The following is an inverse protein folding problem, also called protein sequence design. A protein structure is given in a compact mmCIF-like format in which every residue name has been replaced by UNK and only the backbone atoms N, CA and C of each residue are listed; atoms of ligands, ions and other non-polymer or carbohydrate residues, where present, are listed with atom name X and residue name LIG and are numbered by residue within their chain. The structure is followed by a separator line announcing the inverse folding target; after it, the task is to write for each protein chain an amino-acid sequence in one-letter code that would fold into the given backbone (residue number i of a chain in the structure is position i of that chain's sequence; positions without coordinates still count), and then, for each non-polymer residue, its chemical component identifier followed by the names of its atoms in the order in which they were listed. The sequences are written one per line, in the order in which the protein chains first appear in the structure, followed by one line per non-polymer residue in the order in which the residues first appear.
data_IF_649569126738
#
_entry.id   IF_649569126738
#
_cell.length_a   1.000
_cell.length_b   1.000
_cell.length_c   1.000
_cell.angle_alpha   90.00
_cell.angle_beta   90.00
_cell.angle_gamma   90.00
#
_symmetry.space_group_name_H-M   'P 1'
#
loop_
_entity.id
_entity.type
_entity.pdbx_description
1 polymer ?
#
# COMPACT_ATOMS: atom_id res chain seq x y z
N UNK A 1 19.64 11.24 -10.07
CA UNK A 1 19.23 10.85 -8.85
C UNK A 1 17.90 9.95 -9.09
N UNK A 2 17.84 8.77 -9.43
CA UNK A 2 16.47 8.14 -9.61
C UNK A 2 15.06 8.27 -9.36
N UNK A 3 14.49 8.55 -9.82
CA UNK A 3 13.04 9.10 -9.42
C UNK A 3 12.62 8.12 -8.71
N UNK A 4 11.69 8.24 -7.46
CA UNK A 4 11.31 7.89 -6.90
C UNK A 4 10.06 8.16 -6.83
N UNK A 5 9.08 6.66 -6.93
CA UNK A 5 7.07 6.76 -7.05
C UNK A 5 6.36 5.75 -5.80
N UNK A 6 6.17 6.80 -5.26
CA UNK A 6 5.07 5.77 -3.89
C UNK A 6 3.96 6.10 -4.60
N UNK A 7 3.30 5.16 -4.52
CA UNK A 7 1.97 5.14 -5.06
C UNK A 7 1.29 4.49 -3.56
N UNK A 8 0.40 5.15 -3.49
CA UNK A 8 -0.97 4.54 -2.41
C UNK A 8 -2.09 4.37 -2.99
N UNK A 9 -2.56 2.43 -2.65
CA UNK A 9 -3.67 2.93 -3.23
C UNK A 9 -4.60 2.71 -2.59
N UNK A 10 -6.21 3.61 -2.92
CA UNK A 10 -6.98 3.85 -2.04
C UNK A 10 -8.08 3.76 -3.03
N UNK A 11 -9.03 3.41 -1.83
CA UNK A 11 -10.46 3.06 -2.51
C UNK A 11 -11.67 4.26 -2.34
N UNK A 12 -12.71 4.42 -2.81
CA UNK A 12 -13.46 5.60 -2.58
C UNK A 12 -14.58 5.58 -1.49
N UNK A 13 -14.42 6.20 -0.50
CA UNK A 13 -14.60 5.65 0.88
C UNK A 13 -16.04 6.08 0.92
N UNK A 14 -16.63 4.98 0.50
CA UNK A 14 -18.13 4.88 0.15
C UNK A 14 -18.37 3.85 1.48
N UNK A 15 -19.76 3.96 2.24
CA UNK A 15 -20.32 3.28 2.73
C UNK A 15 -20.39 1.71 2.26
N UNK A 16 -20.25 1.13 3.68
CA UNK A 16 -20.59 -0.91 2.90
C UNK A 16 -19.76 -0.91 1.53
N UNK A 17 -18.58 -0.01 1.01
CA UNK A 17 -17.41 -0.31 0.34
C UNK A 17 -16.04 -0.11 0.46
N UNK A 18 -15.97 0.42 1.85
CA UNK A 18 -14.41 0.21 2.34
C UNK A 18 -14.49 -0.33 3.47
N UNK A 19 -13.76 -0.98 4.45
CA UNK A 19 -13.64 -1.36 5.37
C UNK A 19 -14.79 -1.72 6.48
N UNK A 20 -15.35 -2.85 5.76
CA UNK A 20 -16.62 -3.57 6.10
C UNK A 20 -16.38 -4.25 7.24
N UNK A 21 -15.75 -5.04 7.58
CA UNK A 21 -15.36 -5.50 8.59
C UNK A 21 -15.47 -4.85 10.03
N UNK A 22 -14.82 -3.71 10.03
CA UNK A 22 -14.80 -2.46 10.70
C UNK A 22 -16.52 -1.87 11.02
N UNK A 23 -16.90 -1.86 9.55
CA UNK A 23 -18.11 -1.23 9.57
C UNK A 23 -19.25 -2.13 10.09
N UNK A 24 -19.27 -3.40 10.04
CA UNK A 24 -19.60 -4.42 11.46
C UNK A 24 -20.04 -3.99 12.67
N UNK A 25 -18.99 -3.83 12.98
CA UNK A 25 -18.78 -3.67 14.34
C UNK A 25 -19.10 -1.76 15.02
N UNK A 26 -19.03 -0.83 13.63
CA UNK A 26 -18.81 0.45 14.04
C UNK A 26 -19.80 1.29 13.56
N UNK A 27 -21.00 0.38 12.23
CA UNK A 27 -21.46 1.13 11.66
C UNK A 27 -20.59 1.43 10.39
N UNK A 28 -21.37 0.97 8.76
CA UNK A 28 -20.60 1.43 7.73
C UNK A 28 -20.43 2.60 7.25
N UNK A 29 -21.19 3.78 7.70
CA UNK A 29 -20.85 5.29 7.53
C UNK A 29 -19.52 5.14 8.56
N UNK A 30 -19.64 5.47 9.57
CA UNK A 30 -18.71 5.59 10.65
C UNK A 30 -16.86 5.27 10.29
N UNK A 31 -17.37 3.77 9.63
CA UNK A 31 -15.98 3.27 9.26
C UNK A 31 -15.62 3.74 7.34
N UNK A 32 -16.05 4.30 6.87
CA UNK A 32 -16.04 4.89 5.75
C UNK A 32 -15.70 6.36 6.12
N UNK A 33 -15.84 7.28 6.97
CA UNK A 33 -15.38 8.10 7.53
C UNK A 33 -13.98 8.17 8.05
N UNK A 34 -13.81 7.49 8.84
CA UNK A 34 -12.74 6.58 9.50
C UNK A 34 -11.35 6.69 8.23
N UNK A 35 -12.09 5.93 7.74
CA UNK A 35 -10.98 5.50 6.35
C UNK A 35 -10.69 6.68 5.33
N UNK A 36 -11.55 7.64 5.35
CA UNK A 36 -11.41 8.67 4.67
C UNK A 36 -10.24 9.42 5.27
N UNK A 37 -10.39 9.86 6.43
CA UNK A 37 -9.74 10.48 7.26
C UNK A 37 -8.19 10.11 7.19
N UNK A 38 -8.29 8.56 7.60
CA UNK A 38 -6.99 8.05 7.45
C UNK A 38 -6.29 8.05 6.19
N UNK A 39 -6.62 8.13 4.95
CA UNK A 39 -5.88 8.08 4.09
C UNK A 39 -6.16 9.56 3.73
N UNK A 40 -6.30 10.52 3.64
CA UNK A 40 -6.41 11.88 3.78
C UNK A 40 -5.10 12.42 4.70
N UNK A 41 -4.94 11.75 6.02
CA UNK A 41 -4.01 12.00 6.60
C UNK A 41 -2.63 11.34 6.27
N UNK A 42 -2.80 9.99 6.26
CA UNK A 42 -0.93 9.50 4.94
C UNK A 42 -1.02 10.46 4.55
N UNK A 43 -1.60 10.50 3.37
CA UNK A 43 -1.09 11.39 2.05
C UNK A 43 -0.63 12.77 2.58
N UNK A 44 -1.48 13.19 3.24
CA UNK A 44 -0.30 14.82 4.03
C UNK A 44 1.34 14.82 4.87
N UNK A 45 0.61 13.50 5.47
CA UNK A 45 2.01 12.96 6.50
C UNK A 45 3.04 11.99 5.68
N UNK A 46 2.94 11.68 4.59
CA UNK A 46 4.09 10.76 3.64
C UNK A 46 4.59 11.95 2.72
N UNK A 47 4.05 13.54 2.27
CA UNK A 47 4.61 14.32 1.14
C UNK A 47 5.85 14.71 1.63
N UNK A 48 6.50 14.47 0.76
CA UNK A 48 8.35 14.59 1.15
C UNK A 48 9.04 15.08 -0.44
N UNK A 49 10.38 15.74 -0.43
CA UNK A 49 10.60 16.11 -1.73
C UNK A 49 11.60 14.94 -2.14
N UNK A 50 11.90 13.95 -1.21
CA UNK A 50 12.61 12.51 -1.91
C UNK A 50 11.52 11.48 -2.59
N UNK A 51 10.29 12.11 -2.80
CA UNK A 51 9.51 10.98 -3.83
C UNK A 51 8.28 11.81 -4.70
N UNK A 52 7.96 10.97 -4.87
CA UNK A 52 6.53 11.55 -5.33
C UNK A 52 5.66 10.90 -5.16
N UNK A 53 4.51 11.42 -4.87
CA UNK A 53 2.86 10.86 -4.82
C UNK A 53 2.10 10.26 -5.68
N UNK A 54 1.64 9.09 -5.75
CA UNK A 54 0.74 8.81 -7.09
C UNK A 54 -0.68 7.96 -6.14
N UNK A 55 -1.38 8.76 -6.50
CA UNK A 55 -2.93 7.79 -5.67
C UNK A 55 -3.46 7.03 -6.93
N UNK A 56 -3.03 5.46 -6.48
CA UNK A 56 -3.92 4.70 -7.37
C UNK A 56 -5.33 4.45 -7.33
N UNK A 57 -6.62 4.82 -7.37
CA UNK A 57 -7.92 5.10 -7.77
C UNK A 57 -8.76 3.73 -7.69
N UNK A 58 -9.76 3.38 -6.94
CA UNK A 58 -10.52 2.43 -7.50
C UNK A 58 -12.06 2.56 -6.78
N UNK A 59 -13.12 2.84 -7.64
CA UNK A 59 -13.10 1.96 -9.03
C UNK A 59 -12.52 3.18 -9.53
N UNK A 60 -12.35 2.96 -10.86
CA UNK A 60 -11.11 3.91 -11.48
C UNK A 60 -11.80 5.25 -11.81
N UNK A 61 -13.22 5.11 -12.52
CA UNK A 61 -13.82 6.23 -13.35
C UNK A 61 -14.63 7.15 -11.97
N UNK A 62 -15.09 6.63 -10.80
CA UNK A 62 -15.22 7.80 -9.37
C UNK A 62 -14.23 8.00 -9.31
N UNK A 63 -13.27 7.15 -8.59
CA UNK A 63 -12.06 7.77 -8.35
C UNK A 63 -10.85 8.67 -8.53
N UNK A 64 -10.96 8.16 -10.32
CA UNK A 64 -9.86 9.58 -10.98
C UNK A 64 -11.35 10.67 -10.76
N UNK A 65 -12.52 10.70 -10.72
CA UNK A 65 -13.20 12.01 -10.68
C UNK A 65 -13.50 12.76 -9.30
N UNK A 66 -13.26 11.82 -8.59
CA UNK A 66 -13.30 11.96 -6.87
C UNK A 66 -12.93 12.93 -6.14
N UNK A 67 -13.77 14.19 -5.68
CA UNK A 67 -13.35 15.19 -4.96
C UNK A 67 -12.69 15.19 -3.10
N UNK A 68 -12.52 13.93 -2.98
CA UNK A 68 -11.97 12.75 -1.86
C UNK A 68 -10.89 13.55 -1.40
N UNK A 69 -9.98 13.28 -3.05
CA UNK A 69 -8.90 13.46 -3.07
C UNK A 69 -7.86 14.49 -3.25
N UNK A 70 -6.91 14.66 -2.56
CA UNK A 70 -6.24 16.08 -3.66
C UNK A 70 -5.81 16.13 -4.30
N UNK A 71 -6.34 17.40 -4.88
CA UNK A 71 -6.05 17.99 -6.78
C UNK A 71 -4.61 18.12 -6.91
N UNK A 72 -4.05 18.23 -6.02
CA UNK A 72 -2.41 18.33 -6.20
C UNK A 72 -1.55 17.46 -6.14
N UNK A 73 -2.55 16.09 -6.14
CA UNK A 73 -1.76 14.68 -6.46
C UNK A 73 -2.26 14.06 -7.42
N UNK A 74 -1.17 13.46 -8.36
CA UNK A 74 -1.46 12.71 -9.45
C UNK A 74 -1.88 10.99 -8.96
N UNK A 75 -3.20 11.06 -9.67
CA UNK A 75 -3.94 9.70 -9.98
C UNK A 75 -4.18 9.17 -10.96
N UNK A 76 -3.93 7.65 -10.89
CA UNK A 76 -3.86 6.58 -11.76
C UNK A 76 -4.89 5.73 -11.45
N UNK A 77 -5.61 5.30 -12.20
CA UNK A 77 -6.52 3.88 -12.16
C UNK A 77 -5.84 2.76 -11.57
N UNK A 78 -6.97 1.78 -10.78
CA UNK A 78 -5.11 0.72 -10.22
C UNK A 78 -6.10 -0.41 -11.91
N UNK A 79 -7.35 0.15 -12.21
CA UNK A 79 -7.43 -0.83 -13.34
C UNK A 79 -8.51 -2.58 -12.79
N UNK A 80 -8.56 -3.43 -13.61
CA UNK A 80 -9.62 -4.44 -13.49
C UNK A 80 -8.50 -5.95 -12.74
N UNK A 81 -9.10 -6.66 -12.34
CA UNK A 81 -8.68 -7.88 -11.70
C UNK A 81 -8.12 -7.70 -10.30
N UNK A 82 -7.54 -9.37 -9.80
CA UNK A 82 -7.61 -9.25 -8.39
C UNK A 82 -6.57 -8.08 -7.57
N UNK A 83 -6.25 -8.62 -6.71
CA UNK A 83 -4.96 -7.31 -5.80
C UNK A 83 -3.50 -7.56 -6.54
N UNK A 84 -2.93 -8.74 -6.81
CA UNK A 84 -1.92 -8.78 -7.90
C UNK A 84 -2.22 -8.40 -9.28
N UNK A 85 -2.88 -8.64 -10.28
CA UNK A 85 -3.19 -7.63 -11.21
C UNK A 85 -2.82 -6.01 -11.34
N UNK A 86 -3.52 -5.58 -10.06
CA UNK A 86 -3.53 -4.19 -10.04
C UNK A 86 -1.72 -4.01 -9.51
N UNK A 87 -1.48 -4.35 -8.35
CA UNK A 87 0.23 -3.58 -8.14
C UNK A 87 0.61 -4.34 -9.61
N UNK A 88 0.87 -5.82 -9.82
CA UNK A 88 1.77 -5.55 -10.85
C UNK A 88 2.02 -4.69 -12.01
N UNK A 89 0.78 -4.32 -12.58
CA UNK A 89 0.19 -2.79 -13.66
C UNK A 89 0.55 -1.35 -12.86
N UNK A 90 0.47 -1.36 -11.74
CA UNK A 90 1.12 -0.24 -10.99
C UNK A 90 2.88 0.00 -11.11
N UNK A 91 3.05 -1.37 -10.31
CA UNK A 91 4.60 -1.40 -10.22
C UNK A 91 5.03 -1.39 -12.17
N UNK A 92 4.72 -1.80 -12.84
CA UNK A 92 5.23 -1.67 -14.63
C UNK A 92 4.73 -0.47 -15.46
N UNK A 93 3.45 0.57 -14.61
CA UNK A 93 3.20 1.30 -15.75
C UNK A 93 3.88 2.78 -14.98
N UNK A 94 4.28 2.83 -14.11
CA UNK A 94 4.80 4.45 -13.64
C UNK A 94 6.06 4.53 -14.27
N UNK A 95 6.62 5.84 -14.20
CA UNK A 95 7.70 6.71 -15.05
C UNK A 95 9.24 5.53 -14.73
N UNK A 96 10.27 5.81 -15.71
CA UNK A 96 11.17 5.31 -14.83
C UNK A 96 11.98 5.85 -13.16
N UNK A 97 12.03 4.64 -12.82
CA UNK A 97 12.62 4.77 -11.59
C UNK A 97 12.43 3.82 -10.33
N UNK A 98 12.30 3.50 -9.10
CA UNK A 98 12.18 3.03 -8.44
C UNK A 98 10.45 3.09 -7.63
N UNK A 99 9.42 2.32 -7.19
CA UNK A 99 8.96 2.31 -7.16
C UNK A 99 8.13 1.44 -5.96
N UNK A 100 7.61 1.80 -5.16
CA UNK A 100 6.67 1.37 -4.01
C UNK A 100 5.74 1.75 -4.24
N UNK A 101 4.67 0.69 -3.33
CA UNK A 101 2.94 0.32 -3.49
C UNK A 101 2.91 -0.09 -1.95
N UNK A 102 1.81 1.09 -1.43
CA UNK A 102 1.42 0.96 -0.19
C UNK A 102 0.00 0.80 -0.11
N UNK A 103 -0.92 0.46 0.46
CA UNK A 103 -2.19 0.53 1.17
C UNK A 103 -2.17 1.93 1.71
N UNK A 104 -3.69 1.60 1.80
CA UNK A 104 -4.03 3.20 2.85
C UNK A 104 -4.66 3.63 4.05
N UNK A 105 -4.69 1.86 4.76
CA UNK A 105 -5.07 1.71 5.71
C UNK A 105 -4.31 1.55 6.80
N UNK A 106 -3.27 1.43 7.29
CA UNK A 106 -2.52 1.26 7.97
C UNK A 106 -1.67 2.77 8.61
N UNK A 107 -2.31 3.19 10.00
CA UNK A 107 -2.25 4.49 10.34
C UNK A 107 -0.81 4.28 10.55
N UNK A 108 -0.09 3.37 10.83
CA UNK A 108 1.59 3.36 11.36
C UNK A 108 2.51 4.10 10.85
N UNK A 109 2.40 3.95 9.43
CA UNK A 109 2.90 4.32 8.24
C UNK A 109 3.69 5.90 8.30
N UNK A 110 5.02 6.20 8.22
CA UNK A 110 5.63 7.03 8.12
C UNK A 110 6.73 7.60 7.34
N UNK A 111 6.99 9.11 7.28
CA UNK A 111 8.52 9.36 6.15
C UNK A 111 9.75 8.44 5.92
N UNK A 112 9.77 7.77 7.34
CA UNK A 112 10.85 7.08 8.26
C UNK A 112 10.85 5.76 7.20
N UNK A 113 9.38 5.09 7.43
CA UNK A 113 9.12 3.48 7.15
C UNK A 113 9.47 3.86 5.15
N UNK A 114 9.22 5.25 4.24
CA UNK A 114 9.21 5.10 3.37
C UNK A 114 10.57 5.08 2.98
N UNK A 115 11.36 6.16 3.48
CA UNK A 115 12.85 6.64 3.41
C UNK A 115 13.71 5.14 3.43
N UNK A 116 13.53 3.79 4.54
CA UNK A 116 13.70 2.80 5.07
C UNK A 116 13.65 2.13 3.54
N UNK A 117 12.66 1.78 3.03
CA UNK A 117 12.21 1.18 2.14
C UNK A 117 12.89 1.85 0.60
N UNK A 118 12.79 2.68 0.42
CA UNK A 118 13.72 3.35 -0.80
C UNK A 118 15.01 3.03 -0.69
N UNK A 119 15.70 3.44 0.47
CA UNK A 119 16.87 2.94 1.11
C UNK A 119 17.43 1.27 0.52
N UNK A 120 16.19 0.71 0.84
CA UNK A 120 16.65 -0.93 1.17
C UNK A 120 16.81 -0.92 -0.61
N UNK A 121 15.79 -0.49 -1.55
CA UNK A 121 15.83 -0.66 -2.84
C UNK A 121 17.49 -0.16 -3.69
N UNK A 122 17.95 0.31 -2.97
CA UNK A 122 19.38 1.19 -3.29
C UNK A 122 20.20 -0.39 -3.35
N UNK A 123 20.24 -1.41 -2.41
CA UNK A 123 21.45 -2.65 -1.98
C UNK A 123 20.08 -3.88 -2.75
N UNK A 124 19.06 -3.70 -3.22
CA UNK A 124 18.37 -4.66 -3.47
C UNK A 124 17.43 -4.35 -4.82
N UNK A 125 17.23 -5.75 -5.24
CA UNK A 125 15.95 -5.47 -6.46
C UNK A 125 14.68 -5.28 -6.10
N UNK A 126 14.25 -5.73 -4.88
CA UNK A 126 12.75 -5.61 -4.31
C UNK A 126 13.00 -5.29 -2.81
N UNK A 127 11.66 -5.19 -2.33
CA UNK A 127 11.57 -4.50 -0.82
C UNK A 127 10.35 -4.87 -0.39
N UNK A 128 10.17 -5.01 0.84
CA UNK A 128 8.34 -5.79 1.51
C UNK A 128 8.41 -4.92 3.02
N UNK A 129 7.55 -4.59 3.26
CA UNK A 129 7.36 -4.37 4.34
C UNK A 129 5.86 -5.29 4.84
N UNK A 130 6.38 -6.10 5.55
CA UNK A 130 5.22 -7.28 6.15
C UNK A 130 4.51 -6.75 7.06
N UNK A 131 3.29 -7.18 7.10
CA UNK A 131 2.13 -7.33 7.99
C UNK A 131 1.91 -8.77 8.93
N UNK A 132 1.82 -8.31 9.90
CA UNK A 132 1.60 -9.40 10.86
C UNK A 132 0.50 -10.96 11.05
N UNK A 133 -0.18 -10.63 9.97
CA UNK A 133 -1.15 -11.78 9.10
C UNK A 133 -0.44 -11.91 7.92
N UNK A 134 0.74 -12.01 7.91
CA UNK A 134 1.37 -13.01 6.83
C UNK A 134 0.88 -12.01 5.62
N UNK A 135 0.72 -11.13 5.34
CA UNK A 135 0.80 -10.29 4.06
C UNK A 135 1.98 -9.18 4.15
N UNK A 136 1.66 -7.95 3.38
CA UNK A 136 2.78 -7.20 3.63
C UNK A 136 1.99 -5.57 3.26
N UNK A 137 2.47 -4.91 4.18
CA UNK A 137 2.00 -3.43 4.24
C UNK A 137 2.46 -2.44 2.62
N UNK A 138 3.67 -2.94 2.12
CA UNK A 138 4.59 -2.51 1.37
C UNK A 138 5.10 -3.65 0.45
N UNK A 139 5.14 -2.89 -0.89
CA UNK A 139 5.92 -4.14 -2.15
C UNK A 139 6.62 -2.87 -2.78
N UNK A 140 7.99 -2.99 -2.86
CA UNK A 140 8.46 -2.04 -3.71
C UNK A 140 9.63 -2.87 -4.65
N UNK A 141 10.02 -1.75 -6.01
CA UNK A 141 10.64 -2.36 -7.29
C UNK A 141 11.85 -1.49 -7.54
N UNK A 142 12.90 -1.76 -7.71
CA UNK A 142 14.14 -1.20 -8.06
C UNK A 142 14.05 -0.59 -9.46
N UNK A 143 13.47 -1.43 -10.32
CA UNK A 143 13.18 -1.51 -11.60
C UNK A 143 14.12 -1.39 -12.35
N UNK A 144 15.66 -1.52 -12.43
CA UNK A 144 16.77 -1.47 -12.95
C UNK A 144 17.20 -2.71 -14.19
N UNK A 145 15.91 -3.75 -13.90
CA UNK A 145 15.43 -4.13 -14.77
C UNK A 145 14.34 -4.87 -15.11
N UNK A 146 13.85 -5.45 -16.32
CA UNK A 146 12.45 -5.71 -16.08
C UNK A 146 11.63 -6.42 -15.00
N UNK A 147 10.05 -5.98 -15.08
CA UNK A 147 9.45 -6.31 -13.96
C UNK A 147 8.90 -7.92 -14.59
N UNK A 148 9.25 -9.00 -13.63
CA UNK A 148 8.53 -10.50 -14.00
C UNK A 148 7.31 -10.49 -14.55
N UNK A 149 7.17 -11.28 -16.11
CA UNK A 149 5.50 -11.04 -15.80
C UNK A 149 4.69 -11.92 -15.23
N UNK A 150 5.29 -13.22 -14.43
CA UNK A 150 4.45 -14.01 -13.74
C UNK A 150 4.44 -13.29 -12.28
N UNK A 151 4.74 -11.77 -11.76
CA UNK A 151 4.79 -10.97 -11.11
C UNK A 151 3.42 -11.43 -10.05
N UNK A 152 3.09 -12.06 -8.98
CA UNK A 152 1.54 -11.75 -8.04
C UNK A 152 1.13 -13.34 -8.77
N UNK A 153 1.45 -14.16 -9.66
CA UNK A 153 0.52 -15.18 -10.25
C UNK A 153 0.72 -16.26 -9.03
N UNK A 154 -0.84 -16.40 -9.17
CA UNK A 154 -0.99 -17.57 -8.05
C UNK A 154 -0.84 -17.20 -6.62
N UNK A 155 -0.03 -15.90 -6.17
CA UNK A 155 -0.28 -15.83 -4.69
C UNK A 155 -1.86 -15.71 -4.24
N UNK A 156 -1.78 -16.40 -2.98
CA UNK A 156 -3.06 -16.72 -2.29
C UNK A 156 -3.20 -15.90 -1.22
N UNK A 157 -3.82 -14.40 -2.06
CA UNK A 157 -4.24 -12.83 -1.44
C UNK A 157 -4.71 -13.12 -0.03
N UNK A 158 -5.24 -12.40 0.86
CA UNK A 158 -5.86 -12.27 2.16
C UNK A 158 -5.75 -13.32 3.15
N UNK A 159 -4.30 -14.40 3.10
CA UNK A 159 -3.56 -15.46 3.95
C UNK A 159 -2.43 -15.12 4.48
N UNK A 160 -2.10 -15.85 5.11
CA UNK A 160 -0.83 -16.28 5.63
C UNK A 160 0.14 -16.23 5.42
N UNK A 161 -0.04 -16.79 3.82
CA UNK A 161 1.08 -16.97 2.71
C UNK A 161 0.96 -15.86 1.56
N UNK A 162 0.48 -14.94 1.71
CA UNK A 162 0.31 -13.83 0.53
C UNK A 162 2.09 -13.30 0.10
N UNK A 163 3.10 -13.51 1.11
CA UNK A 163 4.16 -12.53 1.27
C UNK A 163 5.26 -14.14 1.11
N UNK A 164 4.80 -15.17 1.24
CA UNK A 164 5.49 -16.00 1.10
C UNK A 164 5.42 -16.28 -0.47
N UNK A 165 4.41 -16.70 -0.82
CA UNK A 165 4.09 -16.92 -1.89
C UNK A 165 4.56 -16.19 -3.16
N UNK A 166 4.17 -14.49 -3.04
CA UNK A 166 4.72 -13.03 -3.88
C UNK A 166 6.60 -13.66 -4.10
N UNK A 167 7.03 -13.84 -2.80
CA UNK A 167 8.36 -13.97 -2.79
C UNK A 167 9.00 -15.21 -3.88
N UNK A 168 8.47 -15.86 -4.07
CA UNK A 168 8.46 -17.02 -5.01
C UNK A 168 8.29 -16.74 -6.44
N UNK A 169 7.27 -15.80 -6.61
CA UNK A 169 7.27 -15.09 -8.14
C UNK A 169 8.50 -14.32 -8.34
N UNK A 170 9.42 -14.14 -7.20
CA UNK A 170 10.38 -13.20 -7.50
C UNK A 170 12.26 -13.86 -7.57
N UNK A 171 11.83 -14.88 -8.44
CA UNK A 171 12.85 -16.00 -8.37
C UNK A 171 14.03 -15.28 -9.22
N UNK A 172 14.83 -15.46 -8.70
CA UNK A 172 16.44 -14.60 -8.58
C UNK A 172 16.59 -13.32 -8.91
N UNK A 173 15.57 -12.29 -8.27
CA UNK A 173 15.68 -11.11 -7.36
C UNK A 173 16.33 -11.02 -5.91
N UNK A 174 17.21 -10.00 -5.65
CA UNK A 174 17.37 -10.10 -4.52
C UNK A 174 15.79 -9.25 -3.94
N UNK A 175 15.95 -9.77 -2.48
CA UNK A 175 14.76 -9.34 -1.50
C UNK A 175 15.41 -8.37 0.05
N UNK A 176 14.80 -7.80 0.22
CA UNK A 176 14.77 -7.03 1.68
C UNK A 176 13.64 -6.94 2.12
N UNK A 177 13.16 -6.85 3.38
CA UNK A 177 12.00 -6.63 4.40
C UNK A 177 12.45 -5.70 5.05
N UNK A 178 11.46 -4.64 5.31
CA UNK A 178 11.61 -3.51 6.24
C UNK A 178 10.76 -3.89 7.17
N UNK A 179 10.01 -2.51 8.11
CA UNK A 179 9.47 -2.56 9.47
C UNK A 179 7.92 -3.67 9.20
N UNK A 180 7.65 -4.37 10.11
CA UNK A 180 6.60 -4.98 10.12
C UNK A 180 5.22 -4.08 11.06
N UNK A 181 4.62 -3.76 10.25
CA UNK A 181 3.03 -2.85 10.57
C UNK A 181 2.19 -3.58 10.56
N UNK A 182 1.11 -2.94 11.28
CA UNK A 182 -0.31 -3.54 11.10
C UNK A 182 -1.52 -2.26 11.08
N UNK A 183 -2.54 -3.50 10.04
CA UNK A 183 -3.68 -2.50 9.47
C UNK A 183 -4.59 -2.41 10.77
N UNK A 184 -5.58 -1.39 9.95
CA UNK A 184 -6.80 -1.50 10.99
C UNK A 184 -8.23 -2.55 10.27
N UNK A 185 -8.08 -3.33 10.54
CA UNK A 185 -10.03 -4.02 9.99
C UNK A 185 -10.74 -4.39 11.34
N UNK A 186 -10.37 -3.70 12.56
CA UNK A 186 -11.62 -4.57 13.50
C UNK A 186 -11.47 -3.02 14.67
N UNK A 187 -12.50 -2.84 15.27
CA UNK A 187 -12.78 -2.22 16.45
C UNK A 187 -11.50 -2.36 17.30
N UNK A 188 -10.88 -3.65 17.39
CA UNK A 188 -10.25 -3.97 18.64
C UNK A 188 -8.52 -3.19 17.84
N UNK A 189 -8.42 -3.39 16.60
CA UNK A 189 -7.64 -2.35 15.88
C UNK A 189 -7.27 -1.38 16.01
N UNK A 190 -8.56 -0.88 15.50
CA UNK A 190 -9.34 0.82 16.25
C UNK A 190 -8.35 1.76 17.21
N UNK A 191 -8.94 0.25 18.26
CA UNK A 191 -8.95 1.11 19.78
C UNK A 191 -7.13 1.05 20.07
N UNK A 192 -6.56 0.03 19.67
CA UNK A 192 -4.85 0.06 19.86
C UNK A 192 -4.15 0.73 19.22
N UNK A 193 -4.62 1.34 18.43
CA UNK A 193 -4.10 2.58 17.50
C UNK A 193 -4.67 3.50 18.07
N UNK A 194 -5.62 4.10 18.88
CA UNK A 194 -6.03 4.84 19.24
C UNK A 194 -5.14 5.37 20.45
N UNK A 195 -4.57 4.25 21.19
CA UNK A 195 -3.96 4.05 22.05
C UNK A 195 -2.22 4.41 22.19
N UNK A 196 -1.90 4.37 20.86
CA UNK A 196 -0.79 4.63 20.48
C UNK A 196 0.32 3.10 21.18
N UNK A 197 -0.61 2.04 21.04
CA UNK A 197 0.73 0.76 21.71
C UNK A 197 0.92 0.38 20.25
N UNK A 198 2.31 0.65 19.82
CA UNK A 198 3.16 0.36 19.06
C UNK A 198 3.02 -1.13 19.12
N UNK A 199 2.81 -2.33 18.10
CA UNK A 199 3.04 -3.75 18.06
C UNK A 199 4.17 -3.80 18.92
N UNK A 200 4.71 -4.92 19.75
CA UNK A 200 5.94 -5.32 20.52
C UNK A 200 6.96 -5.80 19.04
N UNK A 201 7.99 -5.44 19.51
CA UNK A 201 9.21 -5.81 18.31
C UNK A 201 9.43 -7.27 18.39
N UNK A 202 8.80 -8.25 17.41
CA UNK A 202 9.54 -9.38 17.39
C UNK A 202 11.31 -9.19 17.18
#
# INVERSE_FOLDING_TARGET
VRQRWLVIMVKEPLPGRVKTRLGQEIGMVQAARWFRRQSLSLIGRLDDPRWQIVLAVTPDRAGMMSRVWPESVARVPQGQGDLGDRMGRLLRSMPPGSVCVIGADIPGITRAHIARAFAALGRADTVFGPAEDGGYWLVGLKRSRAVPPDLFQGVRWSSAHALSDTLKTLAGMSSRQVDVLADVDTKADLLRVSRGDTPPKA
#
